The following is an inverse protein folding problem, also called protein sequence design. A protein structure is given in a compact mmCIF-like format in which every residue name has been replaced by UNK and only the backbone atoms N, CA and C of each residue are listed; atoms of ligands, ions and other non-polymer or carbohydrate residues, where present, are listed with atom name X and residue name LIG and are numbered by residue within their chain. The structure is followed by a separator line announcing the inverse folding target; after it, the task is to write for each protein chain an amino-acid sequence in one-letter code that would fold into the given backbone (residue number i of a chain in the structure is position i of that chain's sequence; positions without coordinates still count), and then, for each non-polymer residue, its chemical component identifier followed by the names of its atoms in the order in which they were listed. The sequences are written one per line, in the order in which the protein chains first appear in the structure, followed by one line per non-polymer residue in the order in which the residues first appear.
data_IF_397289347175
#
_entry.id   IF_397289347175
#
_cell.length_a   1.000
_cell.length_b   1.000
_cell.length_c   1.000
_cell.angle_alpha   90.00
_cell.angle_beta   90.00
_cell.angle_gamma   90.00
#
_symmetry.space_group_name_H-M   'P 1'
#
loop_
_entity.id
_entity.type
_entity.pdbx_description
1 polymer ?
#
# COMPACT_ATOMS: atom_id res chain seq x y z
N UNK A 1 -6.79 13.51 -19.52
CA UNK A 1 -5.08 13.00 -18.60
C UNK A 1 -5.45 14.24 -17.56
N UNK A 2 -6.08 13.07 -16.33
CA UNK A 2 -5.74 13.83 -15.11
C UNK A 2 -4.72 13.38 -14.36
N UNK A 3 -3.53 14.67 -14.18
CA UNK A 3 -2.55 14.56 -13.42
C UNK A 3 -3.17 13.35 -12.05
N UNK A 4 -2.34 12.26 -11.86
CA UNK A 4 -2.26 11.66 -10.73
C UNK A 4 -1.96 12.47 -9.77
N UNK A 5 -2.76 13.48 -8.14
CA UNK A 5 -2.15 13.78 -7.66
C UNK A 5 -0.50 14.01 -6.90
N UNK A 6 -0.18 14.76 -6.92
CA UNK A 6 1.55 14.60 -6.42
C UNK A 6 1.27 14.53 -4.74
N UNK A 7 0.33 14.27 -4.30
CA UNK A 7 0.17 13.97 -2.78
C UNK A 7 0.37 12.47 -2.78
N UNK A 8 1.77 12.57 -1.49
CA UNK A 8 2.14 11.40 -1.24
C UNK A 8 1.02 10.57 -0.16
N UNK A 9 1.16 9.15 -0.31
CA UNK A 9 0.42 8.06 0.64
C UNK A 9 1.27 7.17 1.24
N UNK A 10 0.74 6.65 2.49
CA UNK A 10 1.29 5.82 3.27
C UNK A 10 0.33 5.08 4.10
N UNK A 11 0.68 4.33 5.20
CA UNK A 11 0.14 3.31 5.96
C UNK A 11 -0.07 3.97 7.20
N UNK A 12 -1.48 4.15 7.85
CA UNK A 12 -2.40 4.91 8.81
C UNK A 12 -2.54 3.56 9.81
N UNK A 13 -1.97 3.85 11.06
CA UNK A 13 -2.33 2.61 12.12
C UNK A 13 -1.70 3.33 13.73
N UNK A 14 -3.02 3.30 14.22
CA UNK A 14 -2.75 4.13 15.22
C UNK A 14 -2.05 5.43 15.86
N UNK A 15 -0.61 5.50 16.42
CA UNK A 15 -0.01 6.83 16.55
C UNK A 15 0.67 7.02 15.12
N UNK A 16 0.92 6.10 14.03
CA UNK A 16 2.02 6.03 13.24
C UNK A 16 1.07 6.75 11.75
N UNK A 17 2.09 7.37 10.72
CA UNK A 17 2.13 7.90 9.58
C UNK A 17 2.74 7.02 8.82
N UNK A 18 3.14 6.00 8.81
CA UNK A 18 4.23 5.55 7.82
C UNK A 18 4.27 6.09 6.08
N UNK A 19 4.86 7.56 5.52
CA UNK A 19 4.71 7.83 4.27
C UNK A 19 5.43 6.43 3.49
N UNK A 20 4.65 6.04 2.44
CA UNK A 20 5.82 5.48 1.55
C UNK A 20 6.18 6.58 0.09
N UNK A 21 5.67 7.45 -0.27
CA UNK A 21 5.98 8.19 -1.21
C UNK A 21 4.73 9.24 -2.04
N UNK A 22 4.61 9.22 -3.69
CA UNK A 22 3.71 9.64 -4.33
C UNK A 22 2.63 8.79 -4.63
N UNK A 23 1.62 9.22 -4.72
CA UNK A 23 -0.09 7.98 -5.13
C UNK A 23 0.53 7.09 -6.24
N UNK A 24 1.28 7.64 -7.76
CA UNK A 24 1.70 7.12 -8.45
C UNK A 24 2.35 6.02 -8.16
N UNK A 25 3.67 6.18 -7.13
CA UNK A 25 4.32 4.56 -7.34
C UNK A 25 3.67 3.78 -6.20
N UNK A 26 2.94 4.37 -5.11
CA UNK A 26 2.10 3.38 -4.44
C UNK A 26 1.42 2.72 -5.66
N UNK A 27 -0.06 2.95 -6.45
CA UNK A 27 -0.44 2.74 -7.18
C UNK A 27 0.34 1.45 -8.24
N UNK A 28 1.37 2.20 -8.49
CA UNK A 28 2.05 1.19 -9.50
C UNK A 28 3.00 -0.03 -9.02
N UNK A 29 3.20 -0.01 -7.55
CA UNK A 29 3.37 -0.79 -6.81
C UNK A 29 2.67 -2.52 -6.89
N UNK A 30 0.98 -2.40 -6.67
CA UNK A 30 -0.09 -2.30 -7.18
C UNK A 30 -0.64 -2.94 -8.37
N UNK A 31 -0.29 -2.26 -9.46
CA UNK A 31 -0.63 -2.43 -10.64
C UNK A 31 0.66 -3.65 -11.04
N UNK A 32 1.84 -3.93 -10.41
CA UNK A 32 2.68 -4.74 -10.84
C UNK A 32 2.30 -6.01 -10.39
N UNK A 33 1.79 -6.27 -8.84
CA UNK A 33 1.56 -7.17 -8.44
C UNK A 33 0.21 -7.28 -9.20
N UNK A 34 -0.36 -7.18 -9.76
CA UNK A 34 -1.60 -7.63 -10.49
C UNK A 34 -1.29 -8.21 -11.64
N UNK A 35 0.08 -7.36 -12.36
CA UNK A 35 0.14 -8.31 -13.80
C UNK A 35 1.19 -8.94 -14.00
N UNK A 36 2.14 -8.78 -12.96
CA UNK A 36 3.03 -9.98 -12.75
C UNK A 36 3.17 -10.96 -11.89
N UNK A 37 2.24 -10.86 -11.00
CA UNK A 37 1.61 -12.03 -9.75
C UNK A 37 0.60 -12.66 -9.84
N UNK A 38 -0.50 -12.08 -10.17
CA UNK A 38 -1.79 -12.21 -10.47
C UNK A 38 -2.49 -12.39 -11.80
N UNK A 39 -1.50 -12.45 -12.85
CA UNK A 39 -2.01 -13.09 -14.09
C UNK A 39 -3.33 -11.57 -14.76
N UNK A 40 -3.27 -10.82 -14.23
CA UNK A 40 -4.13 -9.29 -14.38
C UNK A 40 -5.42 -9.33 -14.32
N UNK A 41 -5.54 -10.53 -12.70
CA UNK A 41 -6.71 -10.36 -12.56
C UNK A 41 -6.22 -10.23 -10.73
N UNK A 42 -6.92 -8.85 -10.06
CA UNK A 42 -6.29 -8.14 -9.27
C UNK A 42 -7.03 -9.13 -7.58
N UNK A 43 -6.10 -9.29 -6.66
CA UNK A 43 -6.87 -9.96 -5.98
C UNK A 43 -6.80 -11.46 -6.09
N UNK A 44 -6.36 -12.09 -7.16
CA UNK A 44 -6.54 -13.68 -7.23
C UNK A 44 -5.83 -14.65 -6.73
N UNK A 45 -4.32 -13.70 -6.07
CA UNK A 45 -3.45 -14.52 -5.45
C UNK A 45 -3.25 -13.89 -3.90
N UNK A 46 -3.38 -12.76 -3.82
CA UNK A 46 -3.50 -11.91 -2.26
C UNK A 46 -4.52 -10.80 -2.57
N UNK A 47 -5.38 -11.74 -1.95
CA UNK A 47 -6.83 -10.46 -2.00
C UNK A 47 -6.58 -9.66 -0.88
N UNK A 48 -5.67 -9.77 0.38
CA UNK A 48 -5.42 -9.05 1.40
C UNK A 48 -5.05 -7.75 1.73
N UNK A 49 -3.29 -8.31 0.71
CA UNK A 49 -3.24 -6.94 0.23
C UNK A 49 -3.75 -6.31 -1.23
N UNK A 50 -4.38 -6.99 -2.00
CA UNK A 50 -4.89 -6.34 -3.13
C UNK A 50 -6.27 -5.66 -3.49
N UNK A 51 -7.01 -6.10 -2.18
CA UNK A 51 -8.19 -5.92 -1.58
C UNK A 51 -8.55 -4.71 -0.78
N UNK A 52 -8.00 -5.50 0.30
CA UNK A 52 -8.71 -5.46 1.84
C UNK A 52 -7.33 -4.14 2.10
N UNK A 53 -6.44 -4.05 1.89
CA UNK A 53 -5.07 -3.11 2.39
C UNK A 53 -5.71 -2.02 1.55
N UNK A 54 -5.54 -2.49 -0.09
CA UNK A 54 -5.78 -1.30 -1.30
C UNK A 54 -6.83 -0.29 -1.18
N UNK A 55 -7.85 -0.65 -0.30
CA UNK A 55 -8.67 0.12 -0.33
C UNK A 55 -9.85 -0.08 1.17
N UNK A 56 -10.14 -0.79 2.26
CA UNK A 56 -10.72 -1.37 2.90
C UNK A 56 -9.57 -0.86 4.43
N UNK A 57 -9.85 -1.63 5.37
CA UNK A 57 -8.90 -1.08 6.57
C UNK A 57 -8.65 -2.59 7.16
N UNK A 58 -7.79 -3.13 7.24
CA UNK A 58 -7.40 -4.27 7.97
C UNK A 58 -8.19 -4.54 9.20
N UNK A 59 -8.55 -5.46 9.89
CA UNK A 59 -8.50 -6.31 11.40
C UNK A 59 -8.07 -6.68 11.99
N UNK A 60 -7.66 -6.54 12.86
CA UNK A 60 -6.79 -7.55 13.34
C UNK A 60 -6.64 -8.79 13.10
N UNK A 61 -7.32 -10.02 12.76
CA UNK A 61 -7.34 -11.20 12.42
C UNK A 61 -6.68 -10.27 10.94
N UNK A 62 -7.44 -10.13 10.20
CA UNK A 62 -6.56 -10.11 9.08
C UNK A 62 -4.86 -9.25 8.46
N UNK A 63 -4.27 -8.84 9.89
CA UNK A 63 -2.86 -8.30 9.45
C UNK A 63 -1.66 -9.58 9.30
N UNK A 64 -2.29 -10.73 10.07
CA UNK A 64 -1.01 -11.70 9.79
C UNK A 64 -1.53 -12.29 8.27
N UNK A 65 -2.51 -12.49 7.85
CA UNK A 65 -3.12 -12.56 6.94
C UNK A 65 -2.48 -11.90 5.66
N UNK A 66 -2.39 -10.39 5.95
CA UNK A 66 -2.09 -9.46 4.45
C UNK A 66 -0.36 -9.12 4.81
N UNK A 67 0.01 -9.56 6.42
CA UNK A 67 1.58 -9.81 6.31
C UNK A 67 1.84 -10.83 5.25
N UNK A 68 1.69 -12.09 5.92
CA UNK A 68 1.94 -13.68 5.04
C UNK A 68 1.84 -13.18 3.50
N UNK A 69 0.98 -12.45 2.82
CA UNK A 69 0.70 -12.44 1.67
C UNK A 69 1.81 -11.32 0.96
N UNK A 70 2.36 -10.02 1.82
CA UNK A 70 3.38 -9.28 1.34
C UNK A 70 4.94 -10.07 1.51
N UNK A 71 5.16 -11.22 2.38
CA UNK A 71 5.57 -12.03 2.61
C UNK A 71 6.07 -12.37 1.04
N UNK A 72 4.99 -13.27 0.93
CA UNK A 72 5.22 -13.80 -0.77
C UNK A 72 5.28 -13.18 -1.95
N UNK A 73 4.75 -11.80 -2.05
CA UNK A 73 5.28 -10.94 -2.68
C UNK A 73 6.61 -10.27 -2.61
N UNK A 74 7.51 -10.12 -1.79
CA UNK A 74 8.59 -9.99 -1.41
C UNK A 74 9.38 -11.31 -1.67
N UNK A 75 9.08 -12.53 -1.62
CA UNK A 75 10.24 -13.39 -2.26
C UNK A 75 10.00 -13.27 -3.75
N UNK A 76 8.58 -13.14 -4.84
CA UNK A 76 8.53 -13.15 -6.05
C UNK A 76 9.63 -12.08 -6.49
N UNK A 77 9.22 -10.78 -5.55
CA UNK A 77 10.23 -9.23 -6.14
C UNK A 77 11.63 -9.05 -6.02
N UNK A 78 12.19 -10.28 -5.56
CA UNK A 78 13.93 -10.46 -5.35
C UNK A 78 13.96 -11.47 -6.52
N UNK A 79 13.25 -11.93 -7.34
CA UNK A 79 13.35 -12.44 -8.41
C UNK A 79 13.03 -12.02 -9.62
N UNK A 80 12.76 -10.51 -9.56
CA UNK A 80 12.32 -9.93 -10.72
C UNK A 80 13.48 -8.73 -10.36
N UNK A 81 14.15 -8.97 -12.21
CA UNK A 81 15.26 -7.47 -12.43
C UNK A 81 13.90 -5.99 -12.81
N UNK A 82 14.65 -5.07 -12.24
CA UNK A 82 13.41 -3.79 -13.18
C UNK A 82 14.09 -3.26 -14.35
N UNK A 83 15.44 -4.05 -15.19
CA UNK A 83 15.56 -3.45 -16.12
C UNK A 83 14.68 -3.09 -17.77
N UNK A 84 13.87 -4.83 -17.61
CA UNK A 84 12.82 -5.30 -18.59
C UNK A 84 11.28 -4.48 -18.09
N UNK A 85 11.56 -3.76 -16.77
CA UNK A 85 10.23 -3.14 -16.87
C UNK A 85 9.99 -1.65 -18.02
N UNK A 86 9.00 -1.61 -17.93
CA UNK A 86 8.30 -0.61 -19.12
C UNK A 86 7.54 0.05 -18.02
N UNK A 87 8.04 1.13 -17.17
CA UNK A 87 7.44 1.43 -16.17
C UNK A 87 6.19 2.61 -16.41
N UNK A 88 5.99 2.97 -17.52
CA UNK A 88 4.93 3.75 -17.71
C UNK A 88 3.48 2.97 -17.85
N UNK A 89 3.18 1.92 -18.47
CA UNK A 89 2.45 0.64 -18.34
C UNK A 89 1.57 0.37 -17.16
N UNK A 90 2.26 1.07 -16.10
CA UNK A 90 2.42 0.42 -14.58
C UNK A 90 1.51 1.74 -13.87
N UNK A 91 1.94 2.82 -14.70
CA UNK A 91 1.40 4.39 -14.26
C UNK A 91 2.51 5.25 -13.54
N UNK A 92 3.76 4.60 -13.17
CA UNK A 92 5.06 5.28 -13.08
C UNK A 92 5.75 6.19 -13.77
N UNK A 93 5.69 7.49 -13.63
CA UNK A 93 6.48 9.04 -14.18
C UNK A 93 8.02 8.59 -13.52
N UNK A 94 8.93 8.21 -14.18
CA UNK A 94 10.47 8.32 -13.86
C UNK A 94 10.20 10.04 -13.01
N UNK A 95 10.49 10.73 -14.04
CA UNK A 95 10.59 11.94 -13.81
C UNK A 95 9.57 12.58 -12.04
N UNK A 96 8.91 12.29 -11.81
CA UNK A 96 8.33 12.34 -10.75
C UNK A 96 8.50 11.49 -9.26
N UNK A 97 8.78 9.95 -9.94
CA UNK A 97 8.30 9.22 -8.72
C UNK A 97 9.65 9.37 -7.70
N UNK A 98 9.75 8.52 -6.23
CA UNK A 98 10.71 8.86 -5.82
C UNK A 98 11.23 6.94 -5.31
N UNK A 99 10.58 6.39 -6.32
CA UNK A 99 11.73 5.17 -6.81
C UNK A 99 13.12 5.20 -7.00
N UNK A 100 13.69 4.18 -6.57
CA UNK A 100 15.30 4.37 -7.41
C UNK A 100 15.31 2.75 -8.40
N UNK A 101 14.84 2.94 -9.20
CA UNK A 101 14.94 2.06 -10.32
C UNK A 101 15.99 1.16 -10.74
N UNK A 102 17.26 1.85 -10.09
CA UNK A 102 18.77 1.17 -10.60
C UNK A 102 18.74 -0.17 -9.28
N UNK A 103 17.92 -0.39 -8.73
CA UNK A 103 18.17 -1.53 -7.58
C UNK A 103 18.27 -2.30 -8.02
N UNK A 104 18.99 -3.69 -7.80
CA UNK A 104 18.73 -5.14 -8.54
C UNK A 104 17.71 -5.69 -8.53
N UNK A 105 16.37 -5.58 -8.24
CA UNK A 105 15.56 -6.40 -8.05
C UNK A 105 13.77 -5.39 -7.19
N UNK A 106 12.58 -6.03 -7.91
CA UNK A 106 11.53 -5.57 -8.11
C UNK A 106 11.57 -5.06 -5.75
N UNK A 107 12.00 -6.03 -5.15
CA UNK A 107 11.92 -5.98 -3.80
C UNK A 107 12.24 -4.91 -3.62
N UNK A 108 13.82 -4.33 -3.92
CA UNK A 108 14.51 -3.02 -3.08
C UNK A 108 14.11 -1.98 -3.91
N UNK A 109 13.46 -2.18 -4.67
CA UNK A 109 13.02 -0.34 -5.68
C UNK A 109 11.52 -0.28 -4.75
N UNK A 110 10.50 -1.49 -4.23
CA UNK A 110 9.73 -1.08 -3.46
C UNK A 110 10.01 -1.37 -1.92
N UNK A 111 11.02 -1.12 -1.49
CA UNK A 111 11.30 -1.44 0.27
C UNK A 111 11.02 -1.10 1.01
N UNK A 112 10.50 1.02 0.15
CA UNK A 112 9.30 1.45 1.55
C UNK A 112 8.50 1.02 1.65
N UNK A 113 7.96 0.57 0.42
CA UNK A 113 6.12 -0.37 0.65
C UNK A 113 6.41 -0.80 1.86
N UNK A 114 7.28 -2.23 1.68
CA UNK A 114 7.15 -3.30 3.03
C UNK A 114 7.38 -2.85 4.02
N UNK A 115 8.28 -2.11 4.34
CA UNK A 115 9.21 -1.05 5.43
C UNK A 115 7.56 -0.54 6.05
N UNK A 116 7.32 0.27 5.49
CA UNK A 116 5.97 0.97 5.74
C UNK A 116 4.98 0.61 6.34
N UNK A 117 4.71 -1.22 6.11
CA UNK A 117 3.52 -1.78 6.40
C UNK A 117 4.20 -2.64 7.65
N UNK A 118 5.46 -2.85 7.80
CA UNK A 118 6.16 -3.53 9.17
C UNK A 118 6.14 -2.21 10.05
N UNK A 119 6.42 -1.34 9.99
CA UNK A 119 6.16 0.08 10.92
C UNK A 119 4.59 0.47 11.33
N UNK A 120 3.88 -0.03 10.36
CA UNK A 120 2.61 -0.23 10.90
C UNK A 120 1.70 -0.89 11.60
N UNK A 121 2.29 -2.35 11.39
CA UNK A 121 1.90 -3.41 11.83
C UNK A 121 2.06 -3.78 13.71
N UNK A 122 3.52 -3.64 13.46
CA UNK A 122 4.07 -3.31 14.67
C UNK A 122 3.54 -2.33 15.82
N UNK A 123 3.29 -1.26 15.42
CA UNK A 123 2.95 -0.09 15.94
C UNK A 123 1.50 -0.27 16.22
N UNK A 124 0.11 -0.86 15.71
CA UNK A 124 -0.96 -0.99 16.31
C UNK A 124 -0.74 -2.60 17.04
N UNK A 125 0.34 -3.17 16.83
CA UNK A 125 0.22 -4.49 17.88
C UNK A 125 0.61 -3.82 19.16
N UNK A 126 2.19 -3.30 19.18
CA UNK A 126 2.00 -2.76 20.37
C UNK A 126 0.87 -1.94 21.08
N UNK A 127 0.27 -0.81 20.54
CA UNK A 127 -0.76 -0.35 20.74
C UNK A 127 -2.27 -1.21 21.52
N UNK A 128 -2.44 -2.05 20.75
CA UNK A 128 -3.13 -3.34 21.25
C UNK A 128 -3.08 -3.88 22.29
N UNK A 129 -1.47 -4.25 22.49
CA UNK A 129 -1.22 -5.05 24.05
C UNK A 129 -0.72 -3.73 24.90
N UNK A 130 -0.66 -2.38 25.15
CA UNK A 130 -0.48 -1.53 25.84
C UNK A 130 -2.09 -1.06 26.10
N UNK A 131 -3.43 -1.03 25.08
CA UNK A 131 -4.37 -0.21 25.85
C UNK A 131 -5.41 -1.29 25.72
N UNK A 132 -5.32 -2.61 24.92
CA UNK A 132 -6.83 -3.52 25.00
C UNK A 132 -7.70 -2.46 23.59
N UNK A 133 -7.15 -1.96 22.71
CA UNK A 133 -8.00 -1.14 21.99
C UNK A 133 -6.92 -1.59 20.68
N UNK A 134 -7.51 -2.64 19.71
CA UNK A 134 -7.06 -2.20 18.30
C UNK A 134 -7.38 -1.07 17.00
N UNK A 135 -6.00 -0.59 16.85
CA UNK A 135 -6.63 0.22 15.26
C UNK A 135 -6.35 0.18 14.41
N UNK A 136 -7.18 -0.50 13.33
CA UNK A 136 -6.94 -0.61 12.12
C UNK A 136 -6.02 -0.07 10.86
N UNK A 137 -5.30 -0.98 10.41
CA UNK A 137 -4.11 -0.70 8.88
C UNK A 137 -4.94 -0.28 8.23
N UNK A 138 -4.69 1.37 7.76
CA UNK A 138 -4.97 1.19 6.22
C UNK A 138 -4.76 2.11 5.59
N UNK A 139 -4.79 2.09 4.28
CA UNK A 139 -3.93 3.30 3.45
C UNK A 139 -4.14 4.60 3.45
N UNK A 140 -4.30 5.93 3.30
CA UNK A 140 -4.08 7.37 3.32
C UNK A 140 -3.47 8.22 2.93
N UNK A 141 -3.53 8.91 2.96
CA UNK A 141 -2.49 10.32 2.68
C UNK A 141 -1.55 10.52 3.73
N UNK A 142 -0.36 10.91 3.64
CA UNK A 142 0.73 12.01 4.18
C UNK A 142 0.22 13.05 4.18
N UNK A 143 0.41 13.52 3.60
CA UNK A 143 0.72 15.20 3.46
C UNK A 143 -0.62 15.93 4.26
N UNK A 144 -0.07 17.22 5.35
CA UNK A 144 -1.34 18.33 5.59
C UNK A 144 -1.64 18.83 4.42
N UNK A 145 -2.74 19.36 4.62
CA UNK A 145 -3.77 18.68 5.71
C UNK A 145 -4.31 17.03 5.20
N UNK A 146 -4.37 16.91 4.34
CA UNK A 146 -5.38 15.56 3.83
C UNK A 146 -5.05 14.18 4.46
N UNK A 147 -4.30 13.97 5.41
CA UNK A 147 -4.04 13.10 6.13
C UNK A 147 -5.00 13.28 7.93
N UNK A 148 -5.54 14.38 7.53
CA UNK A 148 -6.65 14.85 9.23
C UNK A 148 -7.64 13.79 8.78
N UNK A 149 -8.13 14.44 7.09
CA UNK A 149 -9.36 13.85 6.73
C UNK A 149 -9.30 12.24 6.78
N UNK A 150 -8.51 11.48 6.80
CA UNK A 150 -7.94 10.03 6.84
C UNK A 150 -7.89 9.39 8.11
N UNK A 151 -7.03 10.06 8.86
CA UNK A 151 -7.32 9.71 10.63
C UNK A 151 -8.79 9.89 10.92
N UNK A 152 -9.40 10.93 10.71
CA UNK A 152 -10.54 10.87 10.93
C UNK A 152 -12.21 10.18 10.97
N UNK A 153 -11.89 9.36 9.29
CA UNK A 153 -12.66 8.48 8.72
C UNK A 153 -12.37 7.44 9.28
N UNK A 154 -14.11 6.90 9.72
CA UNK A 154 -14.08 5.83 10.50
C UNK A 154 -13.52 4.36 9.31
N UNK A 155 -13.44 3.39 10.60
CA UNK A 155 -13.54 1.92 9.34
C UNK A 155 -14.67 1.43 8.57
N UNK A 156 -15.92 2.08 9.38
CA UNK A 156 -16.90 1.67 8.24
C UNK A 156 -16.98 2.31 6.85
N UNK A 157 -16.72 3.96 6.61
CA UNK A 157 -16.50 4.26 5.48
C UNK A 157 -15.52 3.79 4.70
N UNK A 158 -14.05 3.11 5.40
CA UNK A 158 -13.21 2.19 4.34
C UNK A 158 -13.51 1.40 3.67
N UNK A 159 -14.52 0.21 4.95
CA UNK A 159 -15.05 -0.89 4.32
C UNK A 159 -16.48 -0.79 3.75
N UNK A 160 -16.52 0.50 3.47
CA UNK A 160 -18.48 0.24 2.74
C UNK A 160 -17.62 0.59 1.29
N UNK A 161 -16.59 0.48 0.78
CA UNK A 161 -16.19 0.62 -0.73
C UNK A 161 -16.14 -0.58 -1.22
N UNK A 162 -17.21 -0.45 -2.26
CA UNK A 162 -17.53 -1.74 -3.16
C UNK A 162 -16.02 -1.92 -3.70
N UNK A 163 -16.11 -2.77 -5.01
CA UNK A 163 -14.98 -3.67 -5.52
C UNK A 163 -14.40 -2.74 -6.81
N UNK A 164 -15.55 -1.75 -7.03
CA UNK A 164 -15.31 -0.59 -8.42
C UNK A 164 -15.11 0.88 -7.88
N UNK A 165 -15.33 0.95 -6.43
CA UNK A 165 -14.78 2.53 -5.90
C UNK A 165 -13.39 2.78 -6.11
N UNK A 166 -13.18 4.13 -5.96
CA UNK A 166 -11.44 4.46 -5.87
C UNK A 166 -11.76 4.48 -4.46
N UNK A 167 -10.02 3.78 -3.72
CA UNK A 167 -9.86 3.80 -2.82
C UNK A 167 -9.61 5.23 -2.28
N UNK A 168 -9.73 6.07 -1.09
CA UNK A 168 -9.35 7.16 -0.22
C UNK A 168 -8.35 7.79 -0.79
N UNK A 169 -7.14 7.28 -0.80
CA UNK A 169 -5.85 7.54 -1.47
C UNK A 169 -5.44 7.87 -2.61
N UNK A 170 -6.50 7.78 -3.16
CA UNK A 170 -6.74 8.03 -4.58
C UNK A 170 -7.65 8.61 -5.34
N UNK A 171 -8.32 9.59 -4.30
CA UNK A 171 -8.95 10.39 -4.74
C UNK A 171 -8.96 12.12 -4.54
#
# INVERSE_FOLDING_TARGET
MNALSTKNVGILAAMTIAEIGPASDVKGFFNLVASLLENGVKGSKYPWVMEKLYRGSLAYDELNKTESELDSIKKEFLSISPDNIEWSSFGIDKNISRLNFARGNLFLVFERFFKAFDEASECTEAYFQAFNEYIPVRMGFTDAPHYIDDVNRTTEQYNALGPNDLPFWLR
#
